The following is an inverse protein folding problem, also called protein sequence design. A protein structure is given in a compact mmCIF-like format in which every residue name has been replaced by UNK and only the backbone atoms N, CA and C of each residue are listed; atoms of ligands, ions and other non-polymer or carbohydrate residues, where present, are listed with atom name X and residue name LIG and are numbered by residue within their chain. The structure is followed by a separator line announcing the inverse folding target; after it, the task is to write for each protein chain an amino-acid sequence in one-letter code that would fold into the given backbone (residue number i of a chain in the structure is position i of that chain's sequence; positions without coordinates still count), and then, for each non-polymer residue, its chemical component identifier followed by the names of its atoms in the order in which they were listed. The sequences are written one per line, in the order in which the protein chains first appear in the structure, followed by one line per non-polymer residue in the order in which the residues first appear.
data_IF_275379547976
#
_entry.id   IF_275379547976
#
_cell.length_a   1.000
_cell.length_b   1.000
_cell.length_c   1.000
_cell.angle_alpha   90.00
_cell.angle_beta   90.00
_cell.angle_gamma   90.00
#
_symmetry.space_group_name_H-M   'P 1'
#
loop_
_entity.id
_entity.type
_entity.pdbx_description
1 polymer ?
#
# COMPACT_ATOMS: atom_id res chain seq x y z
N UNK A 1 37.48 13.42 36.48
CA UNK A 1 37.54 13.82 35.28
C UNK A 1 37.10 12.74 34.24
N UNK A 2 38.25 11.22 33.91
CA UNK A 2 37.53 10.51 32.64
C UNK A 2 36.19 9.84 32.88
N UNK A 3 36.07 9.49 34.50
CA UNK A 3 34.27 9.16 33.98
C UNK A 3 33.47 10.24 33.51
N UNK A 4 33.53 11.20 34.11
CA UNK A 4 32.59 12.08 33.63
C UNK A 4 32.39 12.30 32.06
N UNK A 5 33.47 12.24 31.48
CA UNK A 5 33.69 12.38 29.82
C UNK A 5 33.16 11.14 28.83
N UNK A 6 33.38 9.80 30.16
CA UNK A 6 32.77 8.54 29.29
C UNK A 6 31.00 8.70 29.17
N UNK A 7 30.43 9.19 30.18
CA UNK A 7 28.98 9.44 30.35
C UNK A 7 28.63 10.40 29.09
N UNK A 8 29.20 11.15 29.17
CA UNK A 8 28.83 12.14 27.92
C UNK A 8 28.87 11.74 26.43
N UNK A 9 30.27 10.61 26.37
CA UNK A 9 30.43 9.99 24.97
C UNK A 9 28.89 9.08 24.84
N UNK A 10 28.16 8.22 25.79
CA UNK A 10 27.08 7.27 26.11
C UNK A 10 25.96 7.78 25.87
N UNK A 11 25.75 8.95 26.64
CA UNK A 11 24.88 9.89 26.02
C UNK A 11 24.28 10.46 24.96
N UNK A 12 25.31 10.74 24.16
CA UNK A 12 25.29 11.27 22.94
C UNK A 12 25.18 10.00 22.04
N UNK A 13 25.73 8.87 21.82
CA UNK A 13 25.49 7.48 21.40
C UNK A 13 24.20 7.15 21.53
N UNK A 14 23.51 7.04 22.54
CA UNK A 14 22.14 6.45 22.82
C UNK A 14 21.63 7.67 22.06
N UNK A 15 20.96 8.97 22.02
CA UNK A 15 20.73 10.00 21.50
C UNK A 15 20.91 10.09 20.06
N UNK A 16 21.72 9.66 19.60
CA UNK A 16 22.09 9.11 17.71
C UNK A 16 21.07 8.04 17.58
N UNK A 17 21.21 7.10 18.13
CA UNK A 17 20.65 5.47 18.09
C UNK A 17 18.85 5.92 18.41
N UNK A 18 18.64 6.48 19.00
CA UNK A 18 17.04 7.10 19.14
C UNK A 18 16.39 7.61 18.35
N UNK A 19 17.44 8.86 17.45
CA UNK A 19 16.97 9.44 16.47
C UNK A 19 17.41 8.78 14.99
N UNK A 20 17.76 7.80 14.91
CA UNK A 20 18.05 6.89 13.84
C UNK A 20 17.01 6.01 13.68
N UNK A 21 16.23 5.18 15.20
CA UNK A 21 14.89 4.70 15.34
C UNK A 21 13.71 5.18 14.57
N UNK A 22 14.03 6.42 15.06
CA UNK A 22 12.31 7.18 14.63
C UNK A 22 12.66 7.94 13.32
N UNK A 23 13.81 7.71 12.56
CA UNK A 23 13.54 7.93 10.42
C UNK A 23 13.05 6.92 10.45
N UNK A 24 13.29 5.87 10.49
CA UNK A 24 13.08 4.30 10.11
C UNK A 24 11.37 3.98 10.31
N UNK A 25 10.89 4.90 11.43
CA UNK A 25 9.46 4.62 11.79
C UNK A 25 8.29 5.52 10.72
N UNK A 26 9.38 6.42 9.76
CA UNK A 26 8.52 7.42 8.92
C UNK A 26 7.72 6.53 7.96
N UNK A 27 8.75 5.86 7.36
CA UNK A 27 8.18 5.71 5.78
C UNK A 27 6.78 4.61 5.90
N UNK A 28 6.51 4.18 7.46
CA UNK A 28 5.96 2.79 8.25
C UNK A 28 4.33 3.32 8.06
N UNK A 29 4.29 4.22 8.82
CA UNK A 29 2.73 4.78 9.21
C UNK A 29 2.12 5.33 8.72
N UNK A 30 2.28 6.37 7.50
CA UNK A 30 1.60 7.28 7.04
C UNK A 30 2.47 8.48 7.66
N UNK A 31 2.28 9.73 6.85
CA UNK A 31 2.87 10.80 7.41
C UNK A 31 2.64 11.65 8.94
N UNK A 32 0.98 10.85 9.24
CA UNK A 32 0.76 11.60 10.46
C UNK A 32 1.81 10.75 11.62
N UNK A 33 2.18 9.72 11.74
CA UNK A 33 2.88 8.91 12.60
C UNK A 33 4.17 9.45 12.90
N UNK A 34 4.77 10.40 11.31
CA UNK A 34 6.04 10.58 11.05
C UNK A 34 6.72 11.95 12.01
N UNK A 35 5.48 12.50 11.73
CA UNK A 35 5.74 14.54 12.32
C UNK A 35 5.12 14.72 13.95
N UNK A 36 4.15 13.34 14.22
CA UNK A 36 4.38 13.49 16.33
C UNK A 36 5.60 12.68 16.80
N UNK A 37 6.22 11.80 15.68
CA UNK A 37 7.70 11.92 16.65
C UNK A 37 8.76 12.65 16.15
N UNK A 38 8.58 13.22 15.64
CA UNK A 38 9.74 14.36 15.38
C UNK A 38 9.79 15.50 15.90
N UNK A 39 10.38 16.15 16.93
CA UNK A 39 10.45 17.21 17.62
C UNK A 39 10.86 18.46 17.28
N UNK A 40 10.09 18.40 15.89
CA UNK A 40 10.11 19.33 14.82
C UNK A 40 8.60 20.21 15.19
N UNK A 41 8.40 21.58 15.65
CA UNK A 41 7.54 22.46 16.43
C UNK A 41 7.65 22.94 14.86
N UNK A 42 6.93 23.00 13.77
CA UNK A 42 7.02 23.36 12.33
C UNK A 42 5.50 24.43 12.81
N UNK A 43 6.08 25.67 12.81
CA UNK A 43 4.91 26.38 13.01
C UNK A 43 4.20 26.64 11.31
N UNK A 44 2.86 26.05 11.48
CA UNK A 44 1.99 25.81 9.81
C UNK A 44 1.75 24.69 9.43
N UNK A 45 2.22 23.26 10.18
CA UNK A 45 2.20 22.23 9.75
C UNK A 45 0.49 22.15 9.41
N UNK A 46 0.08 22.08 8.38
CA UNK A 46 -2.04 21.75 8.83
C UNK A 46 -2.19 20.30 9.00
N UNK A 47 -2.98 20.71 10.18
CA UNK A 47 -3.65 19.34 11.06
C UNK A 47 -4.00 18.13 10.15
N UNK A 48 -4.54 18.45 8.84
CA UNK A 48 -4.25 17.51 7.76
C UNK A 48 -2.94 16.28 7.36
N UNK A 49 -1.61 17.14 7.78
CA UNK A 49 -0.46 16.81 7.71
C UNK A 49 -0.15 15.58 8.72
N UNK A 50 -1.10 15.99 9.89
CA UNK A 50 -1.12 15.58 11.16
C UNK A 50 -2.04 14.20 11.38
N UNK A 51 -3.19 14.20 10.25
CA UNK A 51 -4.23 13.21 10.39
C UNK A 51 -3.17 11.59 10.21
N UNK A 52 -3.98 10.57 10.08
CA UNK A 52 -4.12 9.58 9.60
C UNK A 52 -4.22 9.23 8.24
N UNK A 53 -2.84 8.61 7.98
CA UNK A 53 -2.98 7.72 6.39
C UNK A 53 -3.84 7.34 5.98
N UNK A 54 -4.40 8.12 4.75
CA UNK A 54 -5.73 7.35 3.90
C UNK A 54 -5.65 6.24 3.40
N UNK A 55 -4.45 5.16 3.59
CA UNK A 55 -4.17 3.70 3.43
C UNK A 55 -2.72 3.63 4.41
N UNK A 56 -3.06 2.54 5.50
CA UNK A 56 -1.85 2.67 5.68
C UNK A 56 -1.51 0.92 5.15
N UNK A 57 -0.08 0.99 4.52
CA UNK A 57 0.86 0.29 4.00
C UNK A 57 1.81 -0.48 5.01
N UNK A 58 1.79 -0.23 6.22
CA UNK A 58 3.27 -0.71 7.00
C UNK A 58 3.69 -1.87 6.67
N UNK A 59 4.84 -1.98 7.03
CA UNK A 59 5.32 -3.79 7.35
C UNK A 59 5.54 -4.22 8.50
N UNK A 60 4.93 -3.36 9.94
CA UNK A 60 4.90 -4.01 10.29
C UNK A 60 3.29 -4.90 11.33
N UNK A 61 2.31 -4.49 9.84
CA UNK A 61 1.16 -4.84 10.03
C UNK A 61 1.28 -6.10 8.80
N UNK A 62 2.74 -6.26 8.50
CA UNK A 62 2.70 -7.50 7.58
C UNK A 62 2.80 -8.67 8.45
N UNK A 63 2.73 -10.32 7.94
CA UNK A 63 2.29 -11.17 8.46
C UNK A 63 3.47 -11.93 8.02
N UNK A 64 5.04 -12.29 8.87
CA UNK A 64 5.95 -12.27 8.29
C UNK A 64 5.97 -13.97 7.87
N UNK A 65 5.05 -14.94 8.63
CA UNK A 65 5.17 -16.75 8.21
C UNK A 65 5.99 -16.89 8.92
N UNK A 66 6.76 -18.14 8.31
CA UNK A 66 7.33 -19.11 8.97
C UNK A 66 8.74 -19.68 7.38
N UNK A 67 9.52 -18.85 8.52
CA UNK A 67 11.27 -19.32 7.22
C UNK A 67 11.46 -20.55 7.16
N UNK A 68 10.71 -22.03 7.79
CA UNK A 68 10.90 -23.39 7.32
C UNK A 68 9.88 -23.52 6.16
N UNK A 69 9.14 -22.64 6.25
CA UNK A 69 8.11 -22.99 4.76
C UNK A 69 8.54 -22.18 2.78
N UNK A 70 9.93 -21.11 3.37
CA UNK A 70 10.56 -20.93 2.10
C UNK A 70 10.67 -21.87 1.27
N UNK A 71 10.53 -21.58 0.00
CA UNK A 71 10.36 -22.40 -1.04
C UNK A 71 9.70 -23.47 -0.83
N UNK A 72 8.91 -23.99 -0.13
CA UNK A 72 7.83 -24.64 -0.07
C UNK A 72 6.75 -24.67 -0.76
N UNK A 73 6.96 -25.94 -1.92
CA UNK A 73 5.32 -25.95 -2.93
C UNK A 73 4.55 -27.22 -2.33
N UNK A 74 3.23 -26.55 -2.44
CA UNK A 74 2.40 -27.62 -1.57
C UNK A 74 2.03 -28.75 -2.50
N UNK A 75 1.68 -29.58 -2.19
CA UNK A 75 1.19 -30.75 -2.60
C UNK A 75 0.39 -30.54 -4.34
N UNK A 76 0.26 -31.32 -5.06
CA UNK A 76 -0.26 -31.14 -6.44
C UNK A 76 0.03 -29.92 -7.12
N UNK A 77 -0.70 -29.96 -8.29
CA UNK A 77 -0.57 -28.54 -9.52
C UNK A 77 -1.61 -27.36 -9.00
N UNK A 78 -1.30 -25.75 -8.79
CA UNK A 78 -2.18 -25.09 -8.59
C UNK A 78 -3.78 -24.93 -9.08
N UNK A 79 -4.62 -25.69 -8.49
CA UNK A 79 -5.89 -24.95 -8.99
C UNK A 79 -6.48 -23.37 -9.33
N UNK A 80 -7.39 -23.24 -9.94
CA UNK A 80 -7.46 -21.68 -10.20
C UNK A 80 -8.63 -21.41 -9.22
N UNK A 81 -7.94 -20.35 -8.86
CA UNK A 81 -8.34 -19.84 -7.02
C UNK A 81 -10.20 -19.24 -7.58
N UNK A 82 -10.12 -18.78 -8.84
CA UNK A 82 -11.62 -18.16 -9.41
C UNK A 82 -12.53 -19.35 -9.74
N UNK A 83 -11.91 -20.94 -9.58
CA UNK A 83 -12.93 -22.02 -9.34
C UNK A 83 -13.69 -22.31 -8.32
N UNK A 84 -13.02 -21.13 -7.04
CA UNK A 84 -13.96 -22.06 -5.91
C UNK A 84 -15.05 -20.60 -5.77
N UNK A 85 -16.47 -21.03 -5.04
CA UNK A 85 -17.39 -20.33 -4.76
C UNK A 85 -17.15 -18.93 -4.10
N UNK A 86 -17.55 -17.40 -4.37
CA UNK A 86 -17.45 -16.24 -4.01
C UNK A 86 -18.60 -16.55 -2.67
N UNK A 87 -18.40 -15.65 -1.80
CA UNK A 87 -18.92 -14.99 -0.98
C UNK A 87 -19.73 -13.96 -0.96
N UNK A 88 -20.74 -13.12 -0.67
CA UNK A 88 -21.95 -12.46 -0.56
C UNK A 88 -20.51 -11.14 -0.44
N UNK A 89 -19.47 -10.62 -0.74
CA UNK A 89 -18.48 -9.55 -1.12
C UNK A 89 -17.71 -9.71 -2.06
N UNK A 90 -17.41 -11.00 -2.45
CA UNK A 90 -16.82 -11.06 -3.62
C UNK A 90 -15.39 -11.72 -3.60
N UNK A 91 -15.21 -12.33 -2.36
CA UNK A 91 -13.97 -13.43 -1.66
C UNK A 91 -14.23 -14.51 -1.94
N UNK A 92 -13.35 -15.48 -2.11
CA UNK A 92 -13.14 -16.61 -2.37
C UNK A 92 -13.36 -18.08 -1.46
N UNK A 93 -14.32 -18.39 -0.76
CA UNK A 93 -14.65 -19.67 0.01
C UNK A 93 -13.72 -20.71 -0.35
N UNK A 94 -12.62 -20.88 0.78
CA UNK A 94 -11.78 -21.77 0.67
C UNK A 94 -12.16 -23.24 1.02
N UNK A 95 -11.73 -24.00 0.21
CA UNK A 95 -11.55 -25.32 0.39
C UNK A 95 -10.13 -25.97 0.48
N UNK A 96 -10.00 -27.21 1.04
CA UNK A 96 -8.31 -27.60 1.01
C UNK A 96 -8.13 -28.14 -0.10
N UNK A 97 -6.50 -27.53 -0.56
CA UNK A 97 -5.82 -27.58 -1.80
C UNK A 97 -4.93 -26.38 -1.58
N UNK A 98 -4.43 -26.27 -3.05
CA UNK A 98 -3.44 -25.28 -3.39
C UNK A 98 -3.91 -24.71 -4.63
N UNK A 99 -4.46 -23.33 -4.65
CA UNK A 99 -4.91 -22.24 -5.29
C UNK A 99 -4.18 -21.22 -5.68
N UNK A 100 -4.14 -20.81 -7.37
CA UNK A 100 -3.44 -19.47 -7.74
C UNK A 100 -4.30 -18.76 -8.72
N UNK A 101 -4.28 -17.21 -8.70
CA UNK A 101 -4.90 -16.22 -9.54
C UNK A 101 -3.67 -15.34 -9.74
N UNK A 102 -3.56 -15.09 -11.65
CA UNK A 102 -3.09 -14.13 -11.97
C UNK A 102 -4.23 -12.28 -11.19
N UNK A 103 -3.99 -12.02 -10.83
CA UNK A 103 -4.71 -10.87 -10.14
C UNK A 103 -4.39 -9.68 -10.52
N UNK A 104 -5.54 -8.75 -10.78
CA UNK A 104 -5.36 -7.27 -10.95
C UNK A 104 -4.30 -6.88 -9.81
N UNK A 105 -3.62 -5.55 -9.95
CA UNK A 105 -3.12 -4.96 -8.75
C UNK A 105 -2.79 -3.84 -9.20
N UNK A 106 -2.95 -3.14 -7.95
CA UNK A 106 -2.60 -1.77 -7.93
C UNK A 106 -1.98 -0.85 -7.07
N UNK A 107 -1.27 -0.19 -7.28
CA UNK A 107 -0.23 0.55 -6.05
C UNK A 107 -1.32 1.54 -5.15
N UNK A 108 -0.57 1.53 -4.16
CA UNK A 108 -1.05 2.10 -3.20
C UNK A 108 -0.31 3.10 -2.38
N UNK A 109 0.57 3.65 -3.15
CA UNK A 109 1.60 4.42 -2.53
C UNK A 109 1.87 5.65 -3.76
N UNK A 110 2.89 6.67 -3.56
CA UNK A 110 3.13 7.32 -4.37
C UNK A 110 4.55 7.50 -4.12
N UNK A 111 5.33 7.82 -5.23
CA UNK A 111 7.34 7.92 -5.18
C UNK A 111 7.83 6.51 -4.73
N UNK A 112 7.60 5.52 -5.10
CA UNK A 112 8.25 4.79 -4.49
C UNK A 112 8.38 3.56 -5.88
N UNK A 113 8.97 2.63 -5.74
CA UNK A 113 9.65 2.32 -6.98
C UNK A 113 8.84 0.64 -7.18
N UNK A 114 8.40 0.47 -8.82
CA UNK A 114 7.98 -0.92 -8.93
C UNK A 114 8.54 -2.12 -8.65
N UNK A 115 7.67 -2.97 -8.38
CA UNK A 115 7.84 -4.21 -7.91
C UNK A 115 9.20 -5.24 -8.99
N UNK A 116 10.29 -5.58 -8.19
CA UNK A 116 11.59 -6.25 -8.93
C UNK A 116 11.39 -7.31 -8.63
N UNK A 117 12.37 -8.19 -9.03
CA UNK A 117 12.98 -9.68 -8.42
C UNK A 117 13.27 -9.81 -7.21
N UNK A 118 13.48 -10.56 -6.78
CA UNK A 118 13.72 -11.07 -5.69
C UNK A 118 13.54 -10.88 -4.17
N UNK A 119 12.64 -9.22 -3.95
CA UNK A 119 11.91 -9.27 -2.79
C UNK A 119 10.76 -9.86 -2.95
N UNK A 120 10.84 -10.66 -0.98
CA UNK A 120 9.69 -10.60 -0.30
C UNK A 120 8.03 -9.46 -0.38
N UNK A 121 7.06 -10.64 -0.61
CA UNK A 121 5.88 -9.51 -0.63
C UNK A 121 4.74 -10.44 0.32
N UNK A 122 4.80 -9.60 1.53
CA UNK A 122 4.58 -10.20 2.66
C UNK A 122 2.74 -9.70 2.88
N UNK A 123 1.74 -10.83 3.18
CA UNK A 123 0.37 -10.40 3.57
C UNK A 123 0.40 -9.44 5.23
N UNK A 124 -0.53 -8.50 4.75
CA UNK A 124 -1.53 -7.33 5.48
C UNK A 124 -2.41 -7.06 5.31
N UNK A 125 -3.69 -6.74 6.08
CA UNK A 125 -5.02 -6.53 6.17
C UNK A 125 -4.51 -4.94 5.44
N UNK A 126 -5.81 -4.33 4.47
CA UNK A 126 -5.59 -2.98 4.22
C UNK A 126 -6.28 -2.05 5.77
N UNK A 127 -5.59 -0.81 6.01
CA UNK A 127 -5.52 0.00 7.36
C UNK A 127 -5.85 1.23 6.74
N UNK A 128 -6.19 2.47 7.67
CA UNK A 128 -5.96 3.83 7.20
C UNK A 128 -7.50 4.25 7.31
N UNK A 129 -7.48 5.54 7.16
CA UNK A 129 -8.68 6.22 7.31
C UNK A 129 -10.26 5.98 5.71
N UNK A 130 -9.32 5.37 4.54
CA UNK A 130 -10.34 5.66 3.58
C UNK A 130 -9.94 3.55 3.17
N UNK A 131 -9.46 3.22 4.52
CA UNK A 131 -9.83 1.46 4.17
C UNK A 131 -11.11 1.04 3.46
N UNK A 132 -12.35 1.65 3.80
CA UNK A 132 -13.66 0.87 3.31
C UNK A 132 -13.88 1.55 1.99
N UNK A 133 -13.46 2.62 1.67
CA UNK A 133 -13.30 3.17 0.19
C UNK A 133 -12.62 1.94 -0.70
N UNK A 134 -11.06 1.84 -0.04
CA UNK A 134 -10.16 1.27 -0.77
C UNK A 134 -10.98 -0.17 -0.99
N UNK A 135 -11.74 -0.48 -0.22
CA UNK A 135 -11.88 -2.25 -0.45
C UNK A 135 -12.76 -2.10 -1.04
N UNK A 136 -14.35 -1.18 -1.00
CA UNK A 136 -15.44 -1.42 -1.75
C UNK A 136 -15.38 -0.73 -3.42
N UNK A 137 -13.96 0.14 -3.81
CA UNK A 137 -13.64 -0.07 -5.23
C UNK A 137 -13.12 -1.29 -5.68
N UNK A 138 -12.47 -1.94 -4.73
CA UNK A 138 -11.48 -3.42 -5.25
C UNK A 138 -12.90 -4.37 -5.31
N UNK A 139 -13.81 -4.45 -4.40
CA UNK A 139 -14.68 -5.29 -4.56
C UNK A 139 -15.78 -5.49 -5.43
N UNK A 140 -16.50 -3.75 -5.90
CA UNK A 140 -17.76 -3.45 -6.60
C UNK A 140 -17.11 -3.32 -8.18
N UNK A 141 -15.72 -3.30 -8.12
CA UNK A 141 -15.21 -3.15 -9.53
C UNK A 141 -15.26 -4.99 -10.02
N UNK A 142 -15.09 -5.86 -9.47
CA UNK A 142 -15.70 -7.40 -10.20
C UNK A 142 -17.26 -7.43 -10.22
N UNK A 143 -18.08 -6.84 -10.46
CA UNK A 143 -19.25 -6.26 -11.10
C UNK A 143 -19.41 -5.31 -11.80
N UNK A 144 -18.20 -4.55 -12.22
CA UNK A 144 -18.46 -3.44 -13.21
C UNK A 144 -17.02 -3.67 -14.03
N UNK A 145 -16.77 -4.97 -15.63
CA UNK A 145 -16.02 -5.79 -15.80
C UNK A 145 -15.32 -4.15 -16.78
N UNK A 146 -16.45 -3.93 -16.83
CA UNK A 146 -15.90 -2.62 -18.23
C UNK A 146 -14.97 -1.35 -17.60
N UNK A 147 -15.11 -1.06 -16.33
CA UNK A 147 -13.95 -0.31 -16.02
C UNK A 147 -12.92 -0.45 -16.23
N UNK A 148 -11.97 -0.20 -16.73
CA UNK A 148 -10.87 0.08 -17.25
C UNK A 148 -10.16 -0.13 -15.93
N UNK A 149 -8.78 -1.24 -15.83
CA UNK A 149 -7.81 -1.45 -14.75
C UNK A 149 -7.19 0.23 -14.26
N UNK A 150 -7.10 0.79 -15.44
CA UNK A 150 -6.12 2.27 -15.57
C UNK A 150 -7.27 3.25 -14.45
N UNK A 151 -8.20 3.22 -14.81
CA UNK A 151 -9.22 4.07 -14.52
C UNK A 151 -9.38 4.12 -12.86
N UNK A 152 -9.43 2.29 -12.05
CA UNK A 152 -9.71 1.77 -11.13
C UNK A 152 -8.39 2.61 -10.12
N UNK A 153 -7.04 2.45 -10.76
CA UNK A 153 -5.89 2.83 -10.47
C UNK A 153 -5.81 4.76 -10.17
N UNK A 154 -6.52 5.08 -10.99
CA UNK A 154 -6.61 6.98 -11.06
C UNK A 154 -7.21 7.27 -9.76
N UNK A 155 -8.47 6.64 -9.11
CA UNK A 155 -9.35 6.10 -7.81
C UNK A 155 -8.61 5.93 -6.90
N UNK A 156 -7.56 4.78 -7.13
CA UNK A 156 -6.68 4.51 -5.93
C UNK A 156 -5.92 5.40 -5.33
N UNK A 157 -5.13 6.17 -6.41
CA UNK A 157 -4.05 7.19 -6.95
C UNK A 157 -5.10 8.49 -6.15
N UNK A 158 -6.08 8.78 -6.49
CA UNK A 158 -6.74 10.07 -5.70
C UNK A 158 -6.78 10.02 -4.49
N UNK A 159 -7.40 8.51 -3.47
CA UNK A 159 -7.11 8.65 -2.31
C UNK A 159 -6.18 8.60 -1.87
N UNK A 160 -4.88 7.99 -2.22
CA UNK A 160 -3.58 8.15 -1.66
C UNK A 160 -2.79 9.45 -1.59
N UNK A 161 -3.41 10.48 -2.38
CA UNK A 161 -2.79 11.93 -2.70
C UNK A 161 -3.90 12.78 -2.46
N UNK A 162 -5.16 12.05 -1.52
CA UNK A 162 -6.02 13.07 -1.02
C UNK A 162 -6.49 13.75 -2.01
N UNK A 163 -6.85 13.80 -2.85
CA UNK A 163 -7.22 14.42 -4.27
C UNK A 163 -9.08 14.75 -3.65
N UNK A 164 -9.66 16.14 -4.07
CA UNK A 164 -11.09 15.93 -3.73
C UNK A 164 -11.50 15.72 -4.83
N UNK A 165 -12.52 14.48 -4.59
CA UNK A 165 -13.15 13.68 -6.04
C UNK A 165 -13.87 15.18 -6.91
N UNK A 166 -14.39 16.02 -5.88
CA UNK A 166 -15.31 17.02 -6.81
C UNK A 166 -14.28 17.55 -7.66
N UNK A 167 -12.89 17.42 -7.96
CA UNK A 167 -12.12 18.07 -9.05
C UNK A 167 -11.55 17.21 -10.09
N UNK A 168 -12.28 16.06 -9.67
CA UNK A 168 -11.66 14.67 -10.81
C UNK A 168 -12.19 15.18 -12.12
N UNK A 169 -11.87 14.76 -13.13
CA UNK A 169 -12.78 14.63 -14.50
C UNK A 169 -14.07 14.28 -14.57
N UNK A 170 -14.87 14.22 -15.63
CA UNK A 170 -15.87 13.33 -14.86
C UNK A 170 -15.93 12.26 -15.38
N UNK A 171 -15.52 12.07 -16.22
CA UNK A 171 -14.95 9.82 -16.59
C UNK A 171 -14.44 9.19 -15.33
N UNK A 172 -13.60 9.86 -14.04
CA UNK A 172 -13.32 9.18 -12.94
C UNK A 172 -14.60 9.54 -12.30
N UNK A 173 -15.19 10.96 -12.01
CA UNK A 173 -16.17 10.85 -11.59
C UNK A 173 -17.54 10.18 -11.06
N UNK A 174 -17.49 9.52 -12.68
CA UNK A 174 -18.55 8.66 -12.94
C UNK A 174 -18.09 6.95 -12.57
N UNK A 175 -16.85 6.62 -13.05
CA UNK A 175 -16.61 5.54 -12.06
C UNK A 175 -16.37 5.64 -10.55
N UNK A 176 -16.38 6.68 -10.16
CA UNK A 176 -16.19 6.58 -8.39
C UNK A 176 -17.96 6.74 -7.93
N UNK A 177 -18.31 7.18 -9.10
CA UNK A 177 -20.15 7.15 -8.52
C UNK A 177 -20.64 5.73 -8.54
N UNK A 178 -19.74 4.78 -9.48
CA UNK A 178 -20.42 3.42 -9.61
C UNK A 178 -19.70 2.41 -8.56
N UNK A 179 -18.86 2.88 -8.10
CA UNK A 179 -17.79 1.82 -7.24
C UNK A 179 -17.80 2.50 -6.01
N UNK A 180 -18.44 3.88 -5.37
CA UNK A 180 -18.07 4.43 -3.79
C UNK A 180 -19.84 4.73 -3.40
N UNK A 181 -20.29 4.48 -2.70
CA UNK A 181 -21.17 5.01 -1.92
C UNK A 181 -21.35 6.44 -1.94
N UNK A 182 -22.40 7.49 -2.07
CA UNK A 182 -22.65 9.14 -1.40
C UNK A 182 -21.20 9.19 -0.48
N UNK A 183 -22.21 8.37 0.79
CA UNK A 183 -21.25 8.84 2.20
C UNK A 183 -19.44 8.53 1.66
N UNK A 184 -18.98 7.82 1.33
CA UNK A 184 -17.86 7.52 1.35
C UNK A 184 -16.73 8.54 -0.03
N UNK A 185 -17.83 8.89 -1.03
CA UNK A 185 -17.55 9.90 -1.71
C UNK A 185 -17.18 11.28 -1.03
N UNK A 186 -18.28 11.65 -0.10
CA UNK A 186 -18.72 12.60 0.91
C UNK A 186 -17.38 12.56 1.92
N UNK A 187 -17.01 11.41 2.30
CA UNK A 187 -16.00 11.27 3.59
C UNK A 187 -14.78 11.69 2.91
N UNK A 188 -14.22 11.11 1.81
CA UNK A 188 -13.17 11.70 1.06
C UNK A 188 -13.01 12.89 0.61
N UNK A 189 -13.82 13.68 -0.22
CA UNK A 189 -13.76 14.92 -0.15
C UNK A 189 -13.40 15.79 0.85
N UNK A 190 -14.40 15.48 2.50
CA UNK A 190 -13.75 16.20 3.43
C UNK A 190 -12.59 15.52 4.00
N UNK A 191 -11.67 15.24 3.59
CA UNK A 191 -10.27 14.88 3.66
C UNK A 191 -9.67 15.28 3.37
N UNK A 192 -9.86 15.48 1.57
CA UNK A 192 -9.48 16.08 1.06
C UNK A 192 -8.10 17.07 0.97
N UNK A 193 -7.47 17.40 0.33
CA UNK A 193 -6.22 18.51 0.40
C UNK A 193 -6.27 19.23 -0.76
N UNK A 194 -6.19 20.70 -0.35
CA UNK A 194 -5.90 21.21 -1.28
C UNK A 194 -4.52 21.28 -2.15
N UNK A 195 -4.19 21.81 -3.42
CA UNK A 195 -3.20 21.99 -3.97
C UNK A 195 -1.93 23.09 -3.50
N UNK A 196 -1.21 21.87 -3.67
CA UNK A 196 0.00 23.13 -3.07
C UNK A 196 0.90 24.11 -3.74
N UNK A 197 1.08 25.07 -3.74
CA UNK A 197 2.14 25.50 -4.95
C UNK A 197 3.57 25.27 -4.59
N UNK A 198 3.99 25.09 -5.46
CA UNK A 198 5.78 24.85 -5.13
C UNK A 198 6.49 25.26 -4.22
N UNK A 199 6.36 26.57 -3.91
CA UNK A 199 7.36 27.56 -2.74
C UNK A 199 6.42 26.67 -1.01
N UNK A 200 5.07 26.67 -0.52
CA UNK A 200 4.36 26.50 0.06
C UNK A 200 4.95 24.78 0.18
N UNK A 201 4.88 23.40 -0.88
CA UNK A 201 5.39 22.52 -0.58
C UNK A 201 7.03 22.23 0.37
N UNK A 202 8.13 23.21 -0.57
CA UNK A 202 9.20 23.39 -0.31
C UNK A 202 8.82 23.89 1.36
N UNK A 203 8.41 24.76 1.75
CA UNK A 203 8.34 25.27 3.26
C UNK A 203 7.72 23.96 3.93
N UNK A 204 7.43 23.42 3.32
CA UNK A 204 6.43 22.35 4.28
C UNK A 204 7.35 21.29 4.44
N UNK A 205 8.13 21.13 3.45
CA UNK A 205 9.17 19.37 3.40
C UNK A 205 10.03 20.01 3.54
N UNK A 206 10.92 20.93 3.72
CA UNK A 206 12.73 21.74 3.70
C UNK A 206 12.98 20.98 5.28
N UNK A 207 12.44 20.75 6.19
CA UNK A 207 12.93 20.17 7.50
C UNK A 207 12.36 18.62 7.78
N UNK A 208 12.16 17.85 6.69
CA UNK A 208 11.59 16.77 6.97
C UNK A 208 12.87 15.60 6.21
N UNK A 209 12.75 14.09 6.60
CA UNK A 209 13.59 13.21 6.07
C UNK A 209 13.37 13.08 4.99
N UNK A 210 14.62 12.92 3.98
CA UNK A 210 14.36 12.54 2.58
C UNK A 210 13.10 11.46 2.13
N UNK A 211 13.09 10.32 2.89
CA UNK A 211 11.89 9.65 2.00
C UNK A 211 10.53 9.88 2.47
N UNK A 212 10.13 11.06 3.32
CA UNK A 212 9.02 11.74 3.91
C UNK A 212 8.75 12.53 2.65
N UNK A 213 10.10 13.40 2.60
CA UNK A 213 9.97 14.34 1.74
C UNK A 213 9.09 13.98 0.59
N UNK A 214 10.10 13.10 -0.12
CA UNK A 214 10.09 12.23 -1.62
C UNK A 214 8.46 12.00 -2.14
N UNK A 215 8.02 11.27 -0.91
CA UNK A 215 6.19 10.71 -0.91
C UNK A 215 5.39 11.70 -0.52
N UNK A 216 5.87 13.08 -0.39
CA UNK A 216 4.59 14.00 0.01
C UNK A 216 4.76 15.05 -1.30
N UNK A 217 6.04 15.40 -1.74
CA UNK A 217 5.99 15.85 -3.18
C UNK A 217 5.16 14.96 -4.33
N UNK A 218 5.53 13.35 -4.53
CA UNK A 218 5.28 12.96 -5.05
C UNK A 218 3.11 12.91 -4.91
N UNK A 219 2.99 12.59 -3.75
CA UNK A 219 1.54 12.87 -3.24
C UNK A 219 0.49 14.51 -3.74
N UNK A 220 1.65 15.31 -3.53
CA UNK A 220 1.29 16.77 -4.00
C UNK A 220 1.05 16.91 -5.42
N UNK A 221 2.22 16.51 -6.32
CA UNK A 221 2.00 16.53 -7.49
C UNK A 221 0.94 15.80 -8.50
N UNK A 222 1.09 14.36 -7.46
CA UNK A 222 -0.10 13.26 -8.20
C UNK A 222 -1.69 14.08 -7.72
N UNK A 223 -1.44 14.77 -6.93
CA UNK A 223 -2.77 15.30 -6.56
C UNK A 223 -3.32 16.67 -7.72
N UNK A 224 -2.33 17.34 -7.96
CA UNK A 224 -2.16 18.71 -8.89
C UNK A 224 -2.59 17.60 -10.62
N UNK A 225 -1.61 16.99 -11.10
CA UNK A 225 -2.41 16.34 -12.25
C UNK A 225 -3.61 15.33 -12.56
N UNK A 226 -3.75 14.95 -11.66
CA UNK A 226 -5.42 14.39 -11.03
C UNK A 226 -6.25 15.60 -10.83
N UNK A 227 -6.55 16.51 -10.97
CA UNK A 227 -6.86 17.44 -10.81
C UNK A 227 -6.93 18.91 -12.10
N UNK A 228 -5.95 18.12 -12.76
CA UNK A 228 -5.44 19.44 -14.12
C UNK A 228 -6.32 18.78 -15.30
N UNK A 229 -7.69 19.01 -16.16
CA UNK A 229 -7.93 18.60 -17.43
C UNK A 229 -6.68 18.35 -17.90
N UNK A 230 -6.86 17.51 -18.85
CA UNK A 230 -6.01 16.83 -20.01
C UNK A 230 -4.78 16.16 -19.48
N UNK A 231 -4.47 15.89 -18.31
CA UNK A 231 -3.70 15.03 -17.47
C UNK A 231 -3.37 13.77 -18.15
N UNK A 232 -2.46 13.30 -18.58
CA UNK A 232 -2.77 11.20 -18.96
C UNK A 232 -2.36 10.89 -17.84
N UNK A 233 -2.45 9.03 -18.27
CA UNK A 233 -2.20 7.90 -17.35
C UNK A 233 -0.90 8.63 -16.72
N UNK A 234 0.40 8.27 -18.01
CA UNK A 234 1.39 8.83 -17.72
C UNK A 234 2.39 9.21 -17.57
N UNK A 235 1.99 10.69 -17.24
CA UNK A 235 2.48 11.07 -16.20
C UNK A 235 1.80 11.39 -14.71
N UNK A 236 0.76 10.54 -14.66
CA UNK A 236 0.16 10.41 -13.01
C UNK A 236 1.49 9.40 -12.55
N UNK A 237 1.64 8.13 -13.58
CA UNK A 237 2.04 7.14 -13.60
C UNK A 237 3.86 7.53 -13.16
N UNK A 238 4.57 8.31 -13.81
CA UNK A 238 5.84 8.95 -13.70
C UNK A 238 5.94 9.29 -12.51
N UNK A 239 4.81 10.01 -12.00
CA UNK A 239 5.37 10.93 -10.90
C UNK A 239 4.90 9.49 -9.33
N UNK A 240 3.76 8.46 -9.85
CA UNK A 240 3.62 7.25 -8.52
C UNK A 240 4.06 6.23 -8.65
N UNK A 241 4.92 5.88 -9.69
CA UNK A 241 5.82 4.94 -9.92
C UNK A 241 7.38 5.18 -10.13
N UNK A 242 8.22 4.86 -8.96
CA UNK A 242 9.57 5.61 -9.68
C UNK A 242 10.20 4.47 -10.38
N UNK A 243 10.93 4.77 -11.82
CA UNK A 243 11.59 3.80 -12.73
C UNK A 243 13.12 3.27 -11.80
N UNK A 244 13.49 2.25 -12.20
CA UNK A 244 14.78 2.11 -12.10
C UNK A 244 15.52 0.83 -10.71
N UNK A 245 16.09 1.04 -10.20
CA UNK A 245 16.84 -0.52 -9.07
C UNK A 245 16.66 0.87 -7.60
N UNK A 246 15.75 -0.24 -6.89
CA UNK A 246 15.05 0.39 -5.44
C UNK A 246 15.88 0.35 -4.78
N UNK A 247 16.37 1.13 -3.87
CA UNK A 247 17.21 1.41 -2.68
C UNK A 247 16.84 0.59 -2.04
N UNK A 248 17.82 -0.07 -0.67
CA UNK A 248 16.95 -0.82 0.31
C UNK A 248 16.23 0.94 1.58
N UNK A 249 15.25 0.75 1.25
CA UNK A 249 14.75 1.94 2.01
C UNK A 249 14.52 1.30 3.67
N UNK A 250 14.60 2.56 4.45
CA UNK A 250 14.74 2.44 6.36
C UNK A 250 13.93 1.24 6.57
N UNK A 251 14.05 0.69 7.54
CA UNK A 251 13.18 -0.64 7.80
C UNK A 251 13.23 -1.79 6.81
N UNK A 252 13.87 -1.77 6.02
CA UNK A 252 13.75 -3.04 5.59
C UNK A 252 14.46 -4.26 5.93
N UNK A 253 13.92 -5.44 5.44
CA UNK A 253 14.21 -7.03 6.12
C UNK A 253 14.79 -7.60 5.19
N UNK A 254 15.01 -8.88 5.15
CA UNK A 254 15.18 -9.76 4.26
C UNK A 254 14.57 -10.69 4.54
N UNK A 255 13.56 -11.34 3.44
CA UNK A 255 12.27 -11.78 3.37
C UNK A 255 12.46 -12.39 1.73
N UNK A 256 13.32 -13.77 1.59
CA UNK A 256 12.81 -14.12 0.23
C UNK A 256 11.20 -13.79 -0.62
N UNK A 257 11.45 -14.23 -2.20
CA UNK A 257 10.33 -14.18 -2.88
C UNK A 257 9.30 -15.40 -2.74
N UNK A 258 9.41 -16.55 -2.21
CA UNK A 258 9.25 -17.10 -1.92
C UNK A 258 8.86 -17.51 -1.08
N UNK A 259 8.68 -16.52 0.43
CA UNK A 259 7.73 -16.56 2.28
C UNK A 259 6.59 -16.64 1.87
N UNK A 260 5.82 -17.52 2.66
CA UNK A 260 4.20 -17.98 2.75
C UNK A 260 4.14 -17.16 4.11
N UNK A 261 3.03 -15.90 3.89
CA UNK A 261 2.27 -15.53 4.94
C UNK A 261 1.34 -16.31 5.88
N UNK A 262 0.94 -16.66 6.78
CA UNK A 262 -0.16 -17.29 7.49
C UNK A 262 -0.70 -16.61 7.71
N UNK A 263 -1.94 -16.46 7.13
CA UNK A 263 -3.34 -15.62 7.14
C UNK A 263 -3.80 -15.91 8.48
N UNK A 264 -4.38 -15.13 9.20
CA UNK A 264 -4.84 -15.01 10.57
C UNK A 264 -6.22 -16.28 10.62
N UNK A 265 -7.08 -16.00 9.35
CA UNK A 265 -7.69 -17.38 9.61
C UNK A 265 -7.26 -18.38 9.51
N UNK A 266 -6.03 -18.66 8.99
CA UNK A 266 -5.62 -20.03 9.17
C UNK A 266 -4.81 -20.74 7.94
N UNK A 267 -4.95 -19.51 6.63
CA UNK A 267 -4.35 -21.06 5.19
C UNK A 267 -3.52 -19.55 5.07
N UNK A 268 -2.56 -20.23 4.14
CA UNK A 268 -1.70 -19.69 3.72
C UNK A 268 -1.28 -18.55 2.50
N UNK A 269 -0.97 -17.44 2.46
CA UNK A 269 -1.17 -16.56 1.36
C UNK A 269 0.71 -16.08 0.62
N UNK A 270 0.68 -16.30 -0.86
CA UNK A 270 1.97 -15.92 -1.33
C UNK A 270 1.68 -14.93 -2.80
N UNK A 271 2.54 -13.75 -2.05
CA UNK A 271 2.39 -12.30 -3.45
C UNK A 271 3.90 -12.75 -4.63
N UNK A 272 3.46 -12.86 -5.82
CA UNK A 272 4.63 -12.84 -6.47
C UNK A 272 4.21 -11.89 -7.57
N UNK A 273 4.11 -10.58 -7.48
CA UNK A 273 4.28 -9.36 -8.43
C UNK A 273 5.14 -9.42 -9.49
N UNK A 274 4.37 -9.61 -11.28
CA UNK A 274 5.00 -8.94 -12.05
C UNK A 274 4.59 -7.92 -12.56
N UNK A 275 5.37 -6.38 -12.34
CA UNK A 275 5.09 -5.53 -12.18
C UNK A 275 4.24 -4.90 -10.76
N UNK A 276 3.58 -3.87 -11.30
CA UNK A 276 2.38 -3.15 -10.37
C UNK A 276 0.83 -3.16 -10.84
N UNK A 277 0.81 -3.90 -11.62
CA UNK A 277 -0.54 -3.98 -12.56
C UNK A 277 -0.69 -5.58 -12.39
N UNK A 278 -0.48 -6.42 -12.60
CA UNK A 278 -0.53 -7.70 -11.87
C UNK A 278 0.13 -8.60 -10.88
N UNK A 279 -0.16 -9.40 -10.13
CA UNK A 279 0.12 -10.30 -8.92
C UNK A 279 0.02 -11.48 -8.70
N UNK A 280 0.62 -12.76 -9.40
CA UNK A 280 0.64 -13.68 -8.99
C UNK A 280 0.05 -14.25 -7.75
N UNK A 281 -1.12 -14.56 -7.45
CA UNK A 281 -1.47 -14.76 -5.80
C UNK A 281 -2.11 -16.58 -5.62
N UNK A 282 -1.28 -16.67 -4.59
CA UNK A 282 -1.55 -18.48 -4.14
C UNK A 282 -1.66 -18.64 -3.06
N UNK A 283 -2.69 -19.08 -2.80
CA UNK A 283 -3.15 -19.44 -1.62
C UNK A 283 -2.97 -20.91 -1.26
N UNK A 284 -2.55 -21.62 0.04
CA UNK A 284 -2.43 -22.83 0.13
C UNK A 284 -3.58 -23.12 1.81
N UNK A 285 -4.52 -24.20 1.81
CA UNK A 285 -5.05 -24.23 2.49
C UNK A 285 -4.85 -26.09 3.31
N UNK A 286 -4.03 -26.27 3.73
CA UNK A 286 -3.53 -27.56 4.27
C UNK A 286 -4.78 -28.42 4.76
N UNK A 287 -5.24 -29.70 4.46
CA UNK A 287 -5.95 -30.58 5.21
C UNK A 287 -6.36 -29.94 6.51
N UNK A 288 -7.79 -29.89 6.88
CA UNK A 288 -7.74 -29.81 8.77
C UNK A 288 -7.67 -28.02 9.23
N UNK A 289 -6.75 -27.22 8.35
CA UNK A 289 -6.41 -26.33 9.07
C UNK A 289 -7.83 -25.29 8.99
N UNK A 290 -7.46 -24.20 10.21
CA UNK A 290 -8.90 -23.30 9.93
C UNK A 290 -8.95 -22.57 9.29
N UNK A 291 -8.36 -22.64 8.01
CA UNK A 291 -8.88 -22.04 7.04
C UNK A 291 -10.15 -22.39 6.34
N UNK A 292 -10.78 -23.50 6.10
CA UNK A 292 -10.93 -24.42 5.63
C UNK A 292 -12.79 -23.31 6.09
N UNK A 293 -13.28 -23.37 4.98
CA UNK A 293 -14.40 -22.67 5.01
C UNK A 293 -14.51 -20.84 5.11
N UNK A 294 -12.96 -20.31 5.14
CA UNK A 294 -12.69 -19.40 5.54
C UNK A 294 -12.99 -18.50 4.24
N UNK A 295 -12.72 -16.72 4.35
CA UNK A 295 -12.83 -16.35 2.89
C UNK A 295 -12.05 -15.82 2.84
N UNK A 296 -10.87 -16.02 1.53
CA UNK A 296 -10.27 -15.28 1.09
C UNK A 296 -10.42 -14.42 0.18
N UNK A 297 -10.36 -12.67 0.45
CA UNK A 297 -10.47 -11.22 -0.32
C UNK A 297 -9.36 -10.68 -0.47
N UNK A 298 -8.92 -10.72 -1.99
CA UNK A 298 -8.42 -9.45 -2.54
C UNK A 298 -8.42 -8.26 -2.07
N UNK A 299 -9.74 -8.10 -2.16
CA UNK A 299 -10.07 -6.36 -1.95
C UNK A 299 -9.85 -5.84 -0.45
N UNK A 300 -9.43 -6.84 0.30
CA UNK A 300 -9.16 -6.32 1.95
C UNK A 300 -7.71 -6.96 2.23
N UNK A 301 -6.94 -6.91 1.19
CA UNK A 301 -5.60 -7.67 1.30
C UNK A 301 -4.46 -6.76 0.77
N UNK A 302 -3.49 -6.64 1.40
CA UNK A 302 -2.81 -5.94 0.43
C UNK A 302 -1.26 -6.99 0.37
N UNK A 303 -0.41 -6.44 -0.42
CA UNK A 303 0.72 -7.35 -0.44
C UNK A 303 1.91 -6.12 -0.18
N UNK A 304 2.69 -6.65 0.69
CA UNK A 304 3.39 -5.36 1.24
C UNK A 304 5.07 -5.59 1.28
N UNK A 305 6.06 -5.12 0.35
CA UNK A 305 7.05 -5.36 -0.10
C UNK A 305 8.20 -5.67 1.49
N UNK A 306 9.09 -6.48 1.24
CA UNK A 306 10.08 -6.49 1.96
C UNK A 306 11.33 -5.04 2.05
N UNK A 307 11.75 -4.63 1.25
CA UNK A 307 11.94 -3.90 0.97
C UNK A 307 10.80 -2.19 0.32
N UNK A 308 11.13 -1.50 1.61
CA UNK A 308 10.22 -0.33 1.95
C UNK A 308 9.95 0.81 1.17
N UNK A 309 11.37 0.60 -0.11
CA UNK A 309 11.54 1.81 -0.81
C UNK A 309 10.34 0.75 -2.50
N UNK A 310 10.23 0.36 -2.44
CA UNK A 310 9.37 -0.29 -3.52
C UNK A 310 7.56 -0.05 -3.00
N UNK A 311 6.76 -0.12 -4.25
CA UNK A 311 5.34 -0.15 -4.03
C UNK A 311 4.39 -1.32 -3.51
N UNK A 312 3.39 -0.87 -2.58
CA UNK A 312 2.78 -1.68 -1.98
C UNK A 312 1.30 -2.13 -2.77
N UNK A 313 0.53 -3.28 -2.84
CA UNK A 313 0.07 -3.64 -3.77
C UNK A 313 -1.14 -4.20 -3.03
N UNK A 314 -2.46 -3.33 -3.64
CA UNK A 314 -3.80 -4.40 -3.31
C UNK A 314 -3.91 -4.96 -4.65
N UNK A 315 -4.49 -6.06 -4.75
CA UNK A 315 -5.13 -6.72 -5.60
C UNK A 315 -6.97 -6.84 -5.43
N UNK A 316 -7.35 -6.73 -6.30
CA UNK A 316 -9.06 -7.45 -6.81
C UNK A 316 -9.02 -8.71 -7.33
N UNK A 317 -10.64 -8.87 -7.06
CA UNK A 317 -10.94 -10.62 -7.41
C UNK A 317 -11.15 -10.88 -8.73
N UNK A 318 -10.64 -9.71 -9.60
CA UNK A 318 -10.45 -9.72 -11.08
C UNK A 318 -9.39 -9.89 -11.98
N UNK A 319 -9.03 -11.32 -12.23
CA UNK A 319 -8.09 -11.49 -13.40
C UNK A 319 -7.89 -10.74 -14.55
N UNK A 320 -5.97 -10.74 -14.10
CA UNK A 320 -5.70 -9.96 -15.30
C UNK A 320 -5.34 -10.13 -16.85
N UNK A 321 -5.74 -9.92 -17.48
CA UNK A 321 -5.74 -10.38 -18.99
C UNK A 321 -5.14 -9.63 -19.78
N UNK A 322 -4.05 -9.91 -20.27
CA UNK A 322 -2.89 -9.40 -21.22
C UNK A 322 -3.74 -8.90 -22.80
#
# INVERSE_FOLDING_TARGET
MKVLKSILLLALLLASAAAITTAAQAQFGGLGGVIKALPIKAPGLPDIINGPAPVSTNIKDAVYGDPAKDGLTPPGKAMALTGLPRGAQGGFILAPGYYAMLAQSYCLHAGTYGPGGGDGYLFAPVKGSAKDAVTSILRNSLAHPEIAQHDIQLLLWAIVARAKFEDLDMRLKGVAARLLTTKQLAGLNRSALGVLTSPQLASLTGGLPGPVRVALEAESRMRGLLTTPGSSYAEIERVAVLGGIAPRGPGSIDVPATRWSLHPDGFWVRYKPNGYTNTWVEIWVPPGSKGIGKTYDPGSSIAVPVNTARQRLAQSGRVYMR
#
